data_IF_092354689710
#
_entry.id   IF_092354689710
#
_cell.length_a   1.000
_cell.length_b   1.000
_cell.length_c   1.000
_cell.angle_alpha   90.00
_cell.angle_beta   90.00
_cell.angle_gamma   90.00
#
_symmetry.space_group_name_H-M   'P 1'
#
loop_
_entity.id
_entity.type
_entity.pdbx_description
1 polymer ?
#
# COMPACT_ATOMS: atom_id res chain seq x y z
N UNK A 1 -6.91 13.66 -41.72
CA UNK A 1 -5.96 13.03 -41.06
C UNK A 1 -5.64 14.51 -40.36
N UNK A 2 -6.40 14.23 -39.02
CA UNK A 2 -5.71 15.68 -37.92
C UNK A 2 -4.86 15.27 -36.90
N UNK A 3 -3.97 15.91 -37.10
CA UNK A 3 -2.84 15.44 -35.57
C UNK A 3 -3.25 16.35 -34.60
N UNK A 4 -3.56 15.88 -33.51
CA UNK A 4 -4.30 16.57 -32.38
C UNK A 4 -2.85 16.82 -31.64
N UNK A 5 -2.69 17.56 -31.90
CA UNK A 5 -1.69 19.24 -30.99
C UNK A 5 -1.98 18.39 -29.55
N UNK A 6 -0.81 18.13 -29.00
CA UNK A 6 -0.70 18.64 -27.39
C UNK A 6 -0.53 17.17 -26.21
N UNK A 7 -0.51 16.22 -26.76
CA UNK A 7 0.06 14.81 -25.57
C UNK A 7 1.42 15.36 -25.13
N UNK A 8 1.06 16.32 -24.18
CA UNK A 8 2.80 16.75 -23.53
C UNK A 8 3.16 15.01 -22.49
N UNK A 9 4.30 14.76 -23.38
CA UNK A 9 5.11 13.82 -22.85
C UNK A 9 5.80 14.19 -21.55
N UNK A 10 4.72 13.04 -19.87
CA UNK A 10 4.88 13.01 -18.95
C UNK A 10 6.50 12.46 -19.00
N UNK A 11 7.38 13.96 -17.89
CA UNK A 11 9.16 13.11 -17.81
C UNK A 11 8.98 12.38 -16.84
N UNK A 12 9.33 11.51 -17.37
CA UNK A 12 9.71 9.49 -16.68
C UNK A 12 11.09 10.34 -14.94
N UNK A 13 11.15 11.71 -14.63
CA UNK A 13 12.05 12.19 -14.10
C UNK A 13 11.32 12.10 -12.41
N UNK A 14 12.09 10.81 -11.64
CA UNK A 14 11.89 10.59 -10.77
C UNK A 14 10.36 10.95 -9.87
N UNK A 15 8.84 10.28 -10.51
CA UNK A 15 8.07 10.49 -10.39
C UNK A 15 7.66 10.20 -8.81
N UNK A 16 8.28 11.20 -7.49
CA UNK A 16 8.06 10.70 -5.88
C UNK A 16 6.24 10.74 -6.02
N UNK A 17 6.19 9.54 -5.51
CA UNK A 17 5.11 9.10 -5.84
C UNK A 17 4.30 9.77 -4.69
N UNK A 18 3.60 11.02 -5.15
CA UNK A 18 3.31 11.89 -3.87
C UNK A 18 1.84 11.34 -3.62
N UNK A 19 0.88 9.82 -3.76
CA UNK A 19 -0.25 9.51 -3.49
C UNK A 19 -0.07 9.52 -1.55
N UNK A 20 -1.14 9.66 -1.45
CA UNK A 20 -1.58 8.68 -0.05
C UNK A 20 -1.46 7.47 0.20
N UNK A 21 -0.36 6.97 1.37
CA UNK A 21 -0.96 5.69 1.28
C UNK A 21 -1.81 5.67 2.54
N UNK A 22 -2.59 4.87 1.87
CA UNK A 22 -3.76 4.71 2.92
C UNK A 22 -4.24 2.99 3.05
N UNK A 23 -4.10 2.59 4.28
CA UNK A 23 -4.41 1.52 5.05
C UNK A 23 -5.36 1.25 5.70
N UNK A 24 -6.10 0.23 5.88
CA UNK A 24 -6.66 -0.65 7.34
C UNK A 24 -6.33 -0.66 8.08
N UNK A 25 -5.87 -0.11 9.54
CA UNK A 25 -5.77 -0.62 10.85
C UNK A 25 -6.45 -0.99 11.91
N UNK A 26 -6.26 -1.43 12.95
CA UNK A 26 -6.57 -1.61 13.97
C UNK A 26 -6.84 -0.40 14.86
N UNK A 27 -7.60 -0.11 15.53
CA UNK A 27 -7.99 1.11 16.14
C UNK A 27 -6.28 1.70 17.36
N UNK A 28 -6.49 -0.09 18.00
CA UNK A 28 -5.34 -0.26 19.24
C UNK A 28 -3.92 0.22 18.71
N UNK A 29 -4.01 -0.62 17.76
CA UNK A 29 -2.15 0.03 16.73
C UNK A 29 -2.39 1.37 16.56
N UNK A 30 -3.05 1.55 16.02
CA UNK A 30 -2.94 3.66 15.92
C UNK A 30 -3.28 4.12 16.96
N UNK A 31 -3.84 3.94 17.94
CA UNK A 31 -3.56 4.38 18.88
C UNK A 31 -2.49 4.76 19.69
N UNK A 32 -1.30 3.38 19.96
CA UNK A 32 -0.45 2.97 20.09
C UNK A 32 0.99 3.99 19.36
N UNK A 33 0.60 4.09 17.81
CA UNK A 33 1.45 5.04 17.29
C UNK A 33 1.29 6.15 17.33
N UNK A 34 0.30 6.31 17.92
CA UNK A 34 -0.03 8.06 17.60
C UNK A 34 0.53 8.57 18.65
N UNK A 35 0.21 7.85 20.11
CA UNK A 35 1.11 8.41 21.57
C UNK A 35 2.17 8.29 20.80
N UNK A 36 3.28 7.63 20.79
CA UNK A 36 4.30 7.25 20.34
C UNK A 36 4.62 8.51 19.45
N UNK A 37 4.09 8.85 18.54
CA UNK A 37 4.31 10.02 17.56
C UNK A 37 4.66 11.32 18.41
N UNK A 38 3.42 11.32 19.40
CA UNK A 38 3.47 12.76 20.53
C UNK A 38 4.42 13.23 21.22
N UNK A 39 4.39 11.76 21.69
CA UNK A 39 5.47 11.72 22.54
C UNK A 39 7.01 11.84 22.48
N UNK A 40 7.15 11.80 20.81
CA UNK A 40 8.42 12.15 20.09
C UNK A 40 8.74 13.16 19.64
N UNK A 41 7.31 14.31 19.57
CA UNK A 41 6.76 15.78 19.16
C UNK A 41 7.02 15.75 17.11
N UNK A 42 6.64 14.63 16.93
CA UNK A 42 6.58 14.39 15.43
C UNK A 42 5.32 14.09 14.95
N UNK A 43 5.33 14.08 13.00
CA UNK A 43 3.72 14.02 12.93
C UNK A 43 3.95 12.39 12.86
N UNK A 44 3.01 11.69 12.73
CA UNK A 44 2.39 10.13 12.56
C UNK A 44 3.01 9.94 11.47
N UNK A 45 3.18 10.50 10.57
CA UNK A 45 3.46 10.07 8.97
C UNK A 45 5.10 10.15 9.17
N UNK A 46 6.16 11.21 9.65
CA UNK A 46 6.88 11.18 9.90
C UNK A 46 7.90 10.16 11.09
N UNK A 47 6.84 9.68 12.05
CA UNK A 47 7.18 8.91 13.14
C UNK A 47 7.48 7.58 12.28
N UNK A 48 6.49 7.18 11.36
CA UNK A 48 6.18 5.71 10.13
C UNK A 48 7.05 5.72 9.42
N UNK A 49 7.73 6.81 8.74
CA UNK A 49 8.79 6.88 8.13
C UNK A 49 9.82 6.28 9.08
N UNK A 50 10.38 7.21 9.85
CA UNK A 50 11.84 6.46 10.77
C UNK A 50 11.36 5.59 11.48
N UNK A 51 10.37 4.70 11.81
CA UNK A 51 10.13 3.17 12.25
C UNK A 51 10.62 2.29 11.25
N UNK A 52 10.21 2.70 9.84
CA UNK A 52 10.70 1.58 8.73
C UNK A 52 11.94 1.99 8.56
N UNK A 53 12.43 3.13 8.46
CA UNK A 53 13.71 3.04 8.56
C UNK A 53 15.12 2.19 9.31
N UNK A 54 14.24 2.29 10.55
CA UNK A 54 15.18 1.81 11.71
C UNK A 54 15.10 0.19 11.50
N UNK A 55 13.82 -0.15 11.10
CA UNK A 55 13.88 -1.96 10.74
C UNK A 55 14.77 -2.28 9.33
N UNK A 56 14.95 -1.38 8.28
CA UNK A 56 15.65 -1.79 7.69
C UNK A 56 17.12 -1.55 7.89
N UNK A 57 17.58 -0.78 8.40
CA UNK A 57 18.85 -0.45 9.44
C UNK A 57 19.16 -1.95 10.24
N UNK A 58 17.95 -2.16 10.90
CA UNK A 58 18.45 -3.46 11.94
C UNK A 58 18.40 -4.57 10.68
N UNK A 59 17.55 -4.75 9.84
CA UNK A 59 17.50 -6.08 9.61
C UNK A 59 18.59 -5.76 8.03
N UNK A 60 18.81 -5.33 7.25
CA UNK A 60 19.67 -5.03 6.20
C UNK A 60 18.54 -4.53 4.80
N UNK A 61 17.35 -4.90 5.01
CA UNK A 61 16.51 -5.23 4.40
C UNK A 61 14.72 -5.01 4.62
N UNK A 62 13.58 -4.52 3.59
CA UNK A 62 12.63 -4.63 4.37
C UNK A 62 12.01 -6.22 4.31
N UNK A 63 10.91 -6.49 5.64
CA UNK A 63 11.14 -7.49 5.81
C UNK A 63 9.42 -7.85 5.04
N UNK A 64 9.84 -9.31 4.73
CA UNK A 64 8.30 -9.92 3.80
C UNK A 64 7.80 -10.37 5.51
N UNK A 65 6.12 -10.30 4.92
CA UNK A 65 5.49 -10.57 5.87
C UNK A 65 4.12 -11.80 4.98
N UNK A 66 3.84 -12.63 6.03
CA UNK A 66 3.52 -13.76 5.28
C UNK A 66 1.88 -13.44 4.80
N UNK A 67 1.15 -13.83 4.01
CA UNK A 67 0.40 -13.76 3.44
C UNK A 67 -0.77 -14.24 4.26
N UNK A 68 -1.71 -13.26 4.75
CA UNK A 68 -2.37 -13.97 5.65
C UNK A 68 -3.59 -14.67 4.81
N UNK A 69 -3.98 -16.12 6.45
CA UNK A 69 -4.43 -17.03 5.77
C UNK A 69 -6.35 -16.87 4.85
N UNK A 70 -6.28 -15.77 5.07
CA UNK A 70 -7.78 -14.85 4.82
C UNK A 70 -8.24 -15.16 2.96
N UNK A 71 -6.67 -14.93 2.61
CA UNK A 71 -6.49 -14.58 1.07
C UNK A 71 -6.12 -16.16 0.58
N UNK A 72 -5.77 -17.05 1.31
CA UNK A 72 -5.93 -18.63 0.68
C UNK A 72 -6.70 -18.96 0.36
N UNK A 73 -8.33 -18.78 0.67
CA UNK A 73 -9.57 -19.07 0.64
C UNK A 73 -10.16 -18.55 -0.73
N UNK A 74 -9.68 -17.40 -1.19
CA UNK A 74 -9.94 -16.36 -2.37
C UNK A 74 -9.79 -16.94 -3.64
N UNK A 75 -8.58 -17.56 -3.11
CA UNK A 75 -7.80 -18.34 -4.62
C UNK A 75 -8.63 -19.76 -5.00
N UNK A 76 -9.83 -20.28 -3.86
CA UNK A 76 -10.77 -21.11 -4.14
C UNK A 76 -11.86 -20.93 -5.04
N UNK A 77 -12.38 -19.11 -5.02
CA UNK A 77 -13.04 -19.21 -6.08
C UNK A 77 -13.40 -19.47 -7.74
N UNK A 78 -13.56 -21.14 -7.36
CA UNK A 78 -13.71 -21.91 -8.74
C UNK A 78 -15.36 -21.15 -9.34
N UNK A 79 -15.25 -20.41 -10.21
CA UNK A 79 -16.50 -19.85 -10.77
C UNK A 79 -16.39 -21.32 -11.63
N UNK A 80 -18.32 -21.72 -11.43
CA UNK A 80 -18.64 -22.83 -12.26
C UNK A 80 -18.59 -22.26 -13.87
N UNK A 81 -17.94 -23.13 -14.54
CA UNK A 81 -17.50 -22.84 -15.94
C UNK A 81 -19.17 -24.01 -16.50
N UNK A 82 -20.45 -23.01 -17.58
CA UNK A 82 -21.10 -23.51 -17.46
C UNK A 82 -22.50 -23.65 -16.54
N UNK A 83 -23.22 -22.03 -16.64
CA UNK A 83 -24.33 -22.40 -16.92
C UNK A 83 -24.74 -21.96 -18.14
N UNK A 84 -25.30 -22.91 -18.78
CA UNK A 84 -26.28 -22.95 -20.45
C UNK A 84 -26.84 -21.64 -20.45
N UNK A 85 -26.65 -20.44 -21.62
CA UNK A 85 -27.52 -19.46 -21.39
C UNK A 85 -28.95 -20.14 -22.04
N UNK A 86 -30.05 -20.64 -21.33
CA UNK A 86 -31.10 -20.79 -22.04
C UNK A 86 -31.48 -19.93 -22.84
N UNK A 87 -31.49 -19.97 -24.31
CA UNK A 87 -32.32 -18.96 -25.33
C UNK A 87 -33.73 -19.11 -25.02
#
# INVERSE_FOLDING_TARGET
MAQIKGRATRSKTKATATVLLQGRVPQEIRDQVTAAAEASGVSMAYYLEQLVRDLVAERGEMPLVEKPAYYRRQEELTIPEELPISA
#
